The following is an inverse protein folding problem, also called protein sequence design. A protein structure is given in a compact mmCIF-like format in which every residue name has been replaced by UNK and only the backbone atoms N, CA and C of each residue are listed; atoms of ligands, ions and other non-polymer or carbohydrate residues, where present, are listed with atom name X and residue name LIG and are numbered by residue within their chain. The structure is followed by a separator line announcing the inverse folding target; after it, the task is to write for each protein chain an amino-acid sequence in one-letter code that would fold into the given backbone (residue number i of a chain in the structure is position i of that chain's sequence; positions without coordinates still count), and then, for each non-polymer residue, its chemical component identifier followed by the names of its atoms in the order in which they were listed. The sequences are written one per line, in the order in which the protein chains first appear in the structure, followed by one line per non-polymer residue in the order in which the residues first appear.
data_IF_052740602179
#
_entry.id   IF_052740602179
#
_cell.length_a   1.000
_cell.length_b   1.000
_cell.length_c   1.000
_cell.angle_alpha   90.00
_cell.angle_beta   90.00
_cell.angle_gamma   90.00
#
_symmetry.space_group_name_H-M   'P 1'
#
loop_
_entity.id
_entity.type
_entity.pdbx_description
1 polymer ?
#
# COMPACT_ATOMS: atom_id res chain seq x y z
N UNK A 1 4.75 -10.71 -3.65
CA UNK A 1 4.68 -9.19 -3.89
C UNK A 1 3.20 -8.82 -3.68
N UNK A 2 1.73 -8.27 -4.40
CA UNK A 2 0.46 -8.04 -3.96
C UNK A 2 0.10 -8.19 -2.80
N UNK A 3 -0.10 -9.71 -2.30
CA UNK A 3 -0.34 -10.41 -1.15
C UNK A 3 0.14 -9.66 -0.01
N UNK A 4 1.32 -9.97 0.03
CA UNK A 4 2.61 -9.47 0.79
C UNK A 4 2.76 -8.05 1.05
N UNK A 5 2.28 -7.63 -0.46
CA UNK A 5 2.26 -5.45 0.42
C UNK A 5 1.01 -5.33 0.97
N UNK A 6 -0.50 -5.98 0.57
CA UNK A 6 -1.85 -6.27 1.20
C UNK A 6 -1.36 -6.24 2.78
N UNK A 7 -0.51 -7.26 3.38
CA UNK A 7 -0.80 -7.31 4.35
C UNK A 7 0.65 -6.95 5.32
N UNK A 8 1.38 -6.06 4.62
CA UNK A 8 2.60 -4.88 5.46
C UNK A 8 1.46 -3.56 5.37
N UNK A 9 0.76 -2.84 4.87
CA UNK A 9 0.54 -1.54 4.99
C UNK A 9 -0.61 -1.34 6.38
N UNK A 10 -0.09 -0.98 7.07
CA UNK A 10 -0.62 -0.35 8.44
C UNK A 10 -1.81 0.72 8.01
N UNK A 11 -3.26 -0.21 8.15
CA UNK A 11 -4.79 0.50 7.42
C UNK A 11 -5.18 1.07 8.73
N UNK A 12 -5.11 0.59 9.94
CA UNK A 12 -5.05 1.61 11.42
C UNK A 12 -4.66 2.91 10.86
N UNK A 13 -3.32 2.66 10.71
CA UNK A 13 -2.79 4.73 10.69
C UNK A 13 -3.53 5.21 9.55
N UNK A 14 -3.88 4.58 8.47
CA UNK A 14 -4.55 5.03 7.11
C UNK A 14 -5.46 5.91 8.04
N UNK A 15 -6.64 5.11 8.45
CA UNK A 15 -8.17 5.03 8.84
C UNK A 15 -7.71 6.08 10.06
N UNK A 16 -7.34 6.09 11.16
CA UNK A 16 -7.20 7.15 12.23
C UNK A 16 -6.48 8.19 12.54
N UNK A 17 -5.19 7.95 11.90
CA UNK A 17 -4.38 9.49 11.81
C UNK A 17 -4.49 10.21 10.37
N UNK A 18 -4.81 9.73 9.15
CA UNK A 18 -4.63 10.33 8.01
C UNK A 18 -6.21 10.63 7.71
N UNK A 19 -7.22 9.97 8.00
CA UNK A 19 -7.84 10.25 7.38
C UNK A 19 -9.53 10.45 9.25
N UNK A 20 -8.59 10.61 10.14
CA UNK A 20 -9.05 10.96 11.45
C UNK A 20 -10.56 10.45 11.18
N UNK A 21 -10.61 8.66 11.28
CA UNK A 21 -11.23 8.18 11.96
C UNK A 21 -12.37 8.59 10.58
N UNK A 22 -12.24 9.38 9.33
CA UNK A 22 -13.88 9.33 8.91
C UNK A 22 -13.91 8.57 7.90
N UNK A 23 -13.26 7.27 7.98
CA UNK A 23 -13.18 6.04 6.75
C UNK A 23 -13.30 5.02 7.41
N UNK A 24 -14.25 4.22 6.21
CA UNK A 24 -14.04 2.39 6.58
C UNK A 24 -13.42 2.09 5.85
N UNK A 25 -12.85 0.66 6.41
CA UNK A 25 -12.10 0.00 5.46
C UNK A 25 -12.75 -0.47 5.07
N UNK A 26 -12.52 -0.89 3.59
CA UNK A 26 -12.74 -1.50 2.22
C UNK A 26 -12.77 -3.00 2.52
N UNK A 27 -13.38 -3.87 2.94
CA UNK A 27 -13.39 -5.62 2.72
C UNK A 27 -12.99 -6.19 1.58
N UNK A 28 -13.75 -5.70 0.01
CA UNK A 28 -13.60 -5.65 -0.85
C UNK A 28 -13.90 -4.61 -2.33
N UNK A 29 -14.28 -5.08 -3.75
CA UNK A 29 -14.32 -3.57 -4.70
C UNK A 29 -15.60 -3.42 -4.39
N UNK A 30 -16.46 -4.11 -3.61
CA UNK A 30 -18.04 -3.15 -3.83
C UNK A 30 -18.12 -2.71 -2.26
N UNK A 31 -18.81 -1.40 -2.14
CA UNK A 31 -19.41 -0.79 -1.06
C UNK A 31 -20.44 -1.43 -0.59
N UNK A 32 -20.67 -1.18 0.81
CA UNK A 32 -21.88 -1.87 1.45
C UNK A 32 -23.48 -1.77 0.72
N UNK A 33 -23.03 -0.89 0.16
CA UNK A 33 -24.78 -0.37 -0.40
C UNK A 33 -25.27 -1.11 -1.80
N UNK A 34 -24.04 -1.95 -2.08
CA UNK A 34 -24.79 -2.34 -3.45
C UNK A 34 -24.70 -3.81 -3.40
N UNK A 35 -25.97 -4.14 -4.42
CA UNK A 35 -26.83 -5.81 -3.72
C UNK A 35 -25.83 -6.35 -3.95
N UNK A 36 -24.50 -6.83 -4.30
CA UNK A 36 -23.06 -7.62 -4.94
C UNK A 36 -22.33 -7.75 -3.49
N UNK A 37 -22.67 -6.74 -2.46
CA UNK A 37 -21.47 -6.25 -1.28
C UNK A 37 -21.85 -8.18 -0.93
N UNK A 38 -20.70 -8.48 -0.38
CA UNK A 38 -20.47 -9.45 0.76
C UNK A 38 -19.33 -9.22 2.43
N UNK A 39 -20.01 -8.93 3.14
CA UNK A 39 -19.17 -8.21 4.39
C UNK A 39 -18.46 -9.53 5.09
N UNK A 40 -18.67 -10.28 4.49
CA UNK A 40 -17.41 -11.75 5.23
C UNK A 40 -16.52 -11.91 4.10
N UNK A 41 -15.98 -11.34 3.01
CA UNK A 41 -14.32 -11.09 2.56
C UNK A 41 -13.32 -10.57 3.43
N UNK A 42 -12.74 -11.48 3.51
CA UNK A 42 -11.46 -11.38 4.58
C UNK A 42 -10.47 -10.47 3.60
N UNK A 43 -10.24 -9.21 4.36
CA UNK A 43 -9.56 -8.17 3.56
C UNK A 43 -8.13 -8.87 4.76
N UNK A 44 -6.79 -8.29 3.74
CA UNK A 44 -5.67 -8.71 4.52
C UNK A 44 -5.44 -7.69 6.03
N UNK A 45 -4.95 -7.64 6.93
CA UNK A 45 -4.87 -7.25 8.28
C UNK A 45 -3.23 -7.08 7.84
N UNK A 46 -2.67 -5.91 8.94
CA UNK A 46 -1.57 -5.73 8.97
C UNK A 46 -0.89 -6.57 10.31
N UNK A 47 -0.20 -7.71 9.19
CA UNK A 47 0.84 -8.87 9.90
C UNK A 47 2.03 -8.95 9.12
N UNK A 48 3.31 -8.34 9.41
CA UNK A 48 4.38 -8.43 8.72
C UNK A 48 5.21 -9.57 9.09
N UNK A 49 4.57 -10.67 10.16
CA UNK A 49 4.89 -11.76 10.03
C UNK A 49 4.36 -12.59 8.20
N UNK A 50 2.96 -12.63 8.07
CA UNK A 50 2.35 -13.24 7.15
C UNK A 50 2.94 -12.33 6.02
N UNK A 51 3.02 -11.26 5.67
CA UNK A 51 3.96 -10.41 4.43
C UNK A 51 5.17 -11.01 4.52
N UNK A 52 6.24 -11.15 5.14
CA UNK A 52 7.56 -11.58 5.03
C UNK A 52 7.62 -13.37 4.62
N UNK A 53 6.46 -14.12 5.44
CA UNK A 53 6.05 -15.41 4.69
C UNK A 53 6.03 -15.57 3.67
N UNK A 54 5.26 -14.66 3.20
CA UNK A 54 4.68 -14.78 1.69
C UNK A 54 6.24 -14.56 0.59
N UNK A 55 6.79 -13.86 1.19
CA UNK A 55 7.91 -13.44 0.04
C UNK A 55 9.15 -14.94 0.23
N UNK A 56 8.99 -15.31 1.72
CA UNK A 56 9.93 -16.38 1.76
C UNK A 56 9.19 -17.81 0.82
N UNK A 57 8.37 -17.92 1.00
CA UNK A 57 7.11 -19.43 -0.04
C UNK A 57 7.26 -18.76 -0.79
N UNK A 58 7.61 -17.71 -1.45
CA UNK A 58 7.68 -17.51 -2.94
C UNK A 58 9.10 -17.40 -3.62
N UNK A 59 10.34 -17.74 -2.65
CA UNK A 59 11.77 -17.83 -2.95
C UNK A 59 12.51 -16.35 -3.14
N UNK A 60 11.68 -15.21 -2.92
CA UNK A 60 12.50 -14.01 -3.15
C UNK A 60 13.28 -13.88 -1.90
N UNK A 61 13.54 -14.51 -0.86
CA UNK A 61 14.59 -13.80 0.31
C UNK A 61 14.09 -15.31 0.81
N UNK A 62 15.45 -15.58 1.86
CA UNK A 62 15.80 -16.77 3.09
C UNK A 62 15.71 -15.97 4.66
N UNK A 63 15.28 -14.72 4.55
CA UNK A 63 15.33 -14.01 5.95
C UNK A 63 14.99 -14.49 6.90
N UNK A 64 14.46 -14.03 8.13
CA UNK A 64 13.89 -14.78 9.32
C UNK A 64 12.94 -14.15 9.34
N UNK A 65 11.48 -14.15 9.64
CA UNK A 65 10.42 -14.09 9.83
C UNK A 65 9.89 -13.56 11.01
N UNK A 66 9.30 -12.54 11.62
CA UNK A 66 8.70 -11.94 12.33
C UNK A 66 7.65 -10.85 11.81
N UNK A 67 7.30 -10.54 12.96
CA UNK A 67 6.38 -9.17 13.57
C UNK A 67 7.20 -7.55 13.63
N UNK A 68 8.29 -7.55 13.81
CA UNK A 68 8.96 -6.70 14.76
C UNK A 68 9.25 -5.57 13.85
N UNK A 69 9.40 -4.46 14.35
CA UNK A 69 9.45 -3.07 13.23
C UNK A 69 10.40 -1.99 13.89
N UNK A 70 11.70 -3.17 14.75
CA UNK A 70 12.62 -2.41 14.76
C UNK A 70 13.55 -3.49 15.45
N UNK A 71 14.56 -3.61 15.33
CA UNK A 71 16.11 -4.20 15.82
C UNK A 71 16.53 -5.41 14.91
N UNK A 72 17.38 -6.15 15.45
CA UNK A 72 18.18 -7.06 14.09
C UNK A 72 17.47 -7.41 13.10
N UNK A 73 16.07 -8.12 12.91
CA UNK A 73 15.51 -8.76 12.01
C UNK A 73 14.64 -7.74 11.47
N UNK A 74 13.89 -6.63 11.71
CA UNK A 74 13.41 -5.60 11.32
C UNK A 74 14.68 -4.94 10.11
N UNK A 75 15.94 -4.75 10.81
CA UNK A 75 17.05 -3.94 10.42
C UNK A 75 17.19 -5.15 8.83
N UNK A 76 17.45 -6.26 8.89
CA UNK A 76 17.83 -7.09 8.08
C UNK A 76 16.77 -7.16 7.11
N UNK A 77 15.62 -7.27 7.05
CA UNK A 77 14.56 -6.82 6.10
C UNK A 77 14.84 -5.58 5.37
N UNK A 78 15.11 -4.35 6.27
CA UNK A 78 15.12 -2.91 5.43
C UNK A 78 16.11 -3.01 4.90
N UNK A 79 17.48 -3.63 5.13
CA UNK A 79 18.77 -3.49 4.15
C UNK A 79 18.68 -4.43 2.90
N UNK A 80 17.86 -5.49 2.83
CA UNK A 80 17.92 -6.59 1.88
C UNK A 80 17.62 -5.88 0.67
N UNK A 81 16.63 -4.90 0.44
CA UNK A 81 16.51 -4.12 -0.39
C UNK A 81 16.11 -4.84 -1.96
N UNK A 82 15.14 -5.86 -1.73
CA UNK A 82 14.77 -6.94 -2.48
C UNK A 82 13.70 -6.24 -3.57
N UNK A 83 13.09 -5.20 -3.99
CA UNK A 83 12.31 -4.09 -4.77
C UNK A 83 12.44 -3.16 -4.61
N UNK A 84 12.67 -2.47 -5.67
CA UNK A 84 12.31 -0.85 -5.66
C UNK A 84 11.23 -0.44 -6.60
N UNK A 85 10.06 0.31 -6.16
CA UNK A 85 8.97 0.35 -6.83
C UNK A 85 8.71 2.18 -6.76
N UNK A 86 8.38 2.77 -7.73
CA UNK A 86 8.01 4.56 -7.62
C UNK A 86 6.51 4.17 -7.10
N UNK A 87 6.00 5.76 -6.10
CA UNK A 87 4.81 5.66 -6.15
C UNK A 87 4.70 6.94 -6.68
N UNK A 88 3.45 6.85 -7.52
CA UNK A 88 2.93 8.38 -8.43
C UNK A 88 1.85 8.49 -8.17
N UNK A 89 2.12 10.06 -7.08
CA UNK A 89 0.78 10.50 -7.06
C UNK A 89 0.56 12.16 -7.70
N UNK A 90 -0.27 13.01 -7.45
CA UNK A 90 -0.44 14.17 -8.20
C UNK A 90 0.07 14.87 -6.78
N UNK A 91 1.21 15.90 -6.87
CA UNK A 91 1.10 16.91 -5.77
C UNK A 91 0.45 18.18 -5.54
N UNK A 92 0.52 18.30 -3.94
CA UNK A 92 -0.71 19.11 -3.60
C UNK A 92 -1.64 18.74 -3.11
N UNK A 93 -2.02 17.12 -3.02
CA UNK A 93 -2.74 16.02 -2.55
C UNK A 93 -2.35 15.91 -0.64
N UNK A 94 -2.37 16.57 0.02
CA UNK A 94 -1.52 16.08 1.25
C UNK A 94 -1.77 14.69 1.82
N UNK A 95 -3.33 14.45 1.68
CA UNK A 95 -3.67 12.82 1.83
C UNK A 95 -2.42 11.61 1.22
N UNK A 96 -2.41 11.77 -0.38
CA UNK A 96 -1.29 11.22 -0.82
C UNK A 96 0.00 11.28 -0.84
N UNK A 97 0.39 12.43 -0.42
CA UNK A 97 1.62 12.94 0.06
C UNK A 97 1.70 12.12 1.79
N UNK A 98 1.11 12.02 2.71
CA UNK A 98 1.06 11.55 4.09
C UNK A 98 1.09 10.09 3.94
N UNK A 99 0.42 9.62 2.69
CA UNK A 99 0.46 7.99 2.93
C UNK A 99 1.81 8.16 1.82
N UNK A 100 1.95 8.76 1.34
CA UNK A 100 3.61 8.22 0.76
C UNK A 100 4.71 8.39 1.83
N UNK A 101 4.96 8.68 3.04
CA UNK A 101 5.51 8.94 4.03
C UNK A 101 5.14 7.20 4.34
N UNK A 102 4.05 6.65 5.01
CA UNK A 102 3.18 5.81 5.30
C UNK A 102 3.98 4.46 4.43
N UNK A 103 3.51 4.50 3.24
CA UNK A 103 4.25 3.53 2.12
C UNK A 103 5.98 2.97 2.61
N UNK A 104 6.17 4.50 2.26
CA UNK A 104 7.98 4.20 2.60
C UNK A 104 7.87 3.17 3.09
N UNK A 105 8.00 3.48 4.87
CA UNK A 105 8.18 3.31 6.17
C UNK A 105 7.35 1.48 6.10
N UNK A 106 6.11 1.08 6.03
CA UNK A 106 5.58 0.13 6.08
C UNK A 106 6.61 -0.81 5.07
N UNK A 107 6.92 -0.43 3.53
CA UNK A 107 6.71 -1.45 2.64
C UNK A 107 8.49 -1.46 2.61
N UNK A 108 9.37 -0.97 3.72
CA UNK A 108 10.52 -1.30 4.08
C UNK A 108 10.44 -2.33 5.10
N UNK A 109 9.69 -2.24 5.84
CA UNK A 109 9.77 -3.67 6.66
C UNK A 109 9.82 -4.78 6.43
N UNK A 110 9.67 -4.83 4.96
CA UNK A 110 9.28 -6.02 4.10
C UNK A 110 10.65 -6.03 2.70
N UNK A 111 11.11 -4.81 3.06
CA UNK A 111 12.56 -4.72 1.62
C UNK A 111 11.99 -4.34 0.51
N UNK A 112 11.27 -3.79 0.71
CA UNK A 112 10.71 -3.20 -0.69
C UNK A 112 10.54 -1.48 -0.53
N UNK A 113 11.89 -0.57 -0.95
CA UNK A 113 11.84 0.75 -1.58
C UNK A 113 10.81 1.20 -1.90
N UNK A 114 10.09 2.30 -1.56
CA UNK A 114 9.32 3.06 -2.46
C UNK A 114 9.86 4.49 -2.58
N UNK A 115 10.10 4.74 -4.18
CA UNK A 115 10.54 5.66 -4.55
C UNK A 115 9.29 7.24 -4.69
N UNK A 116 9.90 8.12 -3.87
CA UNK A 116 8.54 9.59 -4.38
C UNK A 116 8.68 9.78 -5.72
N UNK A 117 7.86 9.22 -6.45
CA UNK A 117 7.63 10.33 -7.54
C UNK A 117 6.26 11.11 -7.47
N UNK A 118 6.20 11.85 -7.28
CA UNK A 118 5.07 13.13 -6.75
C UNK A 118 5.15 14.03 -8.37
N UNK A 119 4.12 14.34 -8.84
CA UNK A 119 4.13 15.01 -10.59
C UNK A 119 2.53 16.06 -10.33
N UNK A 120 2.27 16.80 -11.42
CA UNK A 120 1.54 17.56 -11.79
C UNK A 120 0.46 16.69 -11.97
N UNK A 121 -1.41 17.63 -11.85
CA UNK A 121 -2.01 16.62 -12.43
C UNK A 121 -2.06 16.35 -13.85
N UNK A 122 -1.80 17.20 -14.24
CA UNK A 122 -2.02 16.97 -16.05
C UNK A 122 -0.67 15.93 -16.08
N UNK A 123 0.55 15.52 -15.76
CA UNK A 123 1.02 14.52 -15.74
C UNK A 123 0.63 13.24 -15.27
N UNK A 124 -0.29 13.17 -13.56
CA UNK A 124 -0.69 12.19 -13.21
C UNK A 124 -1.83 11.76 -13.92
N UNK A 125 -2.80 12.09 -14.55
CA UNK A 125 -3.51 12.05 -15.50
C UNK A 125 -3.49 11.35 -16.71
N UNK A 126 -2.15 12.32 -17.02
CA UNK A 126 -1.46 11.20 -18.63
C UNK A 126 -0.76 10.21 -18.26
N UNK A 127 -0.61 9.83 -16.83
CA UNK A 127 -0.03 8.66 -16.72
C UNK A 127 -1.28 7.93 -16.27
N UNK A 128 -2.32 7.98 -15.60
CA UNK A 128 -3.21 6.65 -15.09
C UNK A 128 -3.83 6.44 -16.26
N UNK A 129 -4.17 7.37 -17.71
CA UNK A 129 -4.56 7.23 -18.82
C UNK A 129 -4.02 6.23 -19.46
N UNK A 130 -2.57 6.22 -19.32
CA UNK A 130 -1.54 5.82 -20.37
C UNK A 130 -1.03 6.17 -21.49
N UNK A 131 -1.42 7.71 -21.20
CA UNK A 131 -0.90 8.25 -22.36
C UNK A 131 0.58 8.81 -22.41
N UNK A 132 1.25 8.34 -20.93
CA UNK A 132 2.65 8.31 -21.18
C UNK A 132 3.42 7.15 -22.09
N UNK A 133 2.40 5.74 -22.48
CA UNK A 133 3.54 4.66 -23.02
C UNK A 133 3.30 3.23 -21.80
N UNK A 134 3.31 2.23 -22.12
CA UNK A 134 3.37 1.50 -21.16
C UNK A 134 4.70 1.48 -20.04
N UNK A 135 5.45 2.33 -20.57
CA UNK A 135 6.87 3.13 -19.42
C UNK A 135 5.44 4.12 -18.46
N UNK A 136 4.15 4.21 -18.58
CA UNK A 136 3.87 5.41 -17.95
C UNK A 136 2.92 4.69 -16.88
N UNK A 137 2.70 3.31 -16.96
CA UNK A 137 2.31 2.20 -15.40
C UNK A 137 3.17 2.49 -14.49
N UNK A 138 2.64 3.30 -13.60
CA UNK A 138 3.25 2.62 -12.05
C UNK A 138 2.96 1.23 -11.44
N UNK A 139 4.31 0.55 -10.98
CA UNK A 139 3.83 -0.62 -9.97
C UNK A 139 3.47 -0.39 -8.47
N UNK A 140 3.20 0.93 -8.48
CA UNK A 140 2.69 0.97 -6.79
C UNK A 140 1.55 2.37 -6.87
N UNK A 141 0.33 2.01 -7.32
CA UNK A 141 -0.72 3.08 -7.43
C UNK A 141 -1.82 2.55 -6.87
N UNK A 142 -2.37 3.56 -5.91
CA UNK A 142 -3.55 3.65 -5.18
C UNK A 142 -4.55 4.26 -4.99
N UNK A 143 -5.66 3.70 -5.41
CA UNK A 143 -6.71 4.38 -5.94
C UNK A 143 -8.12 4.36 -4.19
N UNK A 144 -8.31 5.69 -3.89
CA UNK A 144 -9.47 5.54 -3.11
C UNK A 144 -10.49 6.49 -3.64
N UNK A 145 -11.55 5.39 -3.43
CA UNK A 145 -12.88 5.54 -4.21
C UNK A 145 -13.92 6.03 -2.85
N UNK A 146 -14.14 7.03 -2.58
CA UNK A 146 -15.16 7.63 -1.27
C UNK A 146 -16.45 7.33 -1.85
N UNK A 147 -17.56 6.41 -1.11
CA UNK A 147 -18.43 6.02 -1.22
C UNK A 147 -19.43 6.63 -0.06
N UNK A 148 -20.26 7.65 0.22
CA UNK A 148 -20.79 8.29 0.97
C UNK A 148 -22.33 7.47 1.70
N UNK A 149 -21.82 7.07 2.39
CA UNK A 149 -23.07 5.88 3.18
C UNK A 149 -24.09 7.07 3.85
N UNK A 150 -24.99 7.46 3.55
CA UNK A 150 -25.88 8.27 3.89
C UNK A 150 -26.44 7.54 4.61
N UNK A 151 -26.91 7.12 5.95
CA UNK A 151 -27.88 6.76 6.77
C UNK A 151 -29.35 7.69 6.50
#
# INVERSE_FOLDING_TARGET
WRQAISYAINYTCIIEELQRGTVYRSNGPLAPNFPMYDPNIKAATWNLAKARQILVDAGITTLTVNNDTTGPIADAWKAADLQSWNYSYNLGNVFREDLGVLLRYNLDLIGINVIDHGMSWANFTNRAYGDMGLSGYDSLELYWISGSNRK
#
